data_IF_594653306533
#
_entry.id   IF_594653306533
#
_cell.length_a   1.000
_cell.length_b   1.000
_cell.length_c   1.000
_cell.angle_alpha   90.00
_cell.angle_beta   90.00
_cell.angle_gamma   90.00
#
_symmetry.space_group_name_H-M   'P 1'
#
loop_
_entity.id
_entity.type
_entity.pdbx_description
1 polymer ?
#
# COMPACT_ATOMS: atom_id res chain seq x y z
N UNK A 1 -19.26 -1.15 -3.65
CA UNK A 1 -17.98 -0.78 -5.32
C UNK A 1 -17.24 -1.75 -5.87
N UNK A 2 -17.93 -2.68 -6.60
CA UNK A 2 -17.46 -3.08 -7.38
C UNK A 2 -16.08 -2.85 -7.98
N UNK A 3 -15.07 -3.35 -7.91
CA UNK A 3 -13.93 -2.62 -7.97
C UNK A 3 -12.81 -3.32 -8.76
N UNK A 4 -14.05 -3.10 -9.97
CA UNK A 4 -13.41 -4.06 -11.68
C UNK A 4 -11.72 -3.06 -11.82
N UNK A 5 -10.69 -4.41 -11.07
CA UNK A 5 -9.84 -4.29 -10.84
C UNK A 5 -9.56 -5.14 -12.43
N UNK A 6 -8.58 -5.17 -13.53
CA UNK A 6 -8.12 -6.04 -14.11
C UNK A 6 -7.26 -6.87 -13.10
N UNK A 7 -7.26 -8.13 -14.17
CA UNK A 7 -6.96 -9.36 -13.60
C UNK A 7 -5.18 -9.50 -13.45
N UNK A 8 -4.51 -8.77 -13.97
CA UNK A 8 -3.37 -7.94 -13.66
C UNK A 8 -2.85 -7.63 -12.54
N UNK A 9 -3.93 -6.75 -12.00
CA UNK A 9 -4.15 -6.03 -10.79
C UNK A 9 -4.23 -7.04 -9.70
N UNK A 10 -5.80 -7.76 -9.86
CA UNK A 10 -6.11 -8.54 -9.02
C UNK A 10 -5.19 -9.54 -8.25
N UNK A 11 -3.94 -10.29 -9.27
CA UNK A 11 -3.07 -10.95 -8.71
C UNK A 11 -2.17 -10.42 -7.46
N UNK A 12 -2.31 -8.78 -7.35
CA UNK A 12 -1.53 -7.79 -6.64
C UNK A 12 -2.15 -7.36 -5.39
N UNK A 13 -3.76 -7.77 -5.54
CA UNK A 13 -4.77 -7.70 -4.24
C UNK A 13 -4.40 -8.68 -3.49
N UNK A 14 -2.70 -8.93 -3.09
CA UNK A 14 -2.44 -9.89 -2.18
C UNK A 14 -1.42 -9.58 -1.78
N UNK A 15 -1.00 -9.57 -0.16
CA UNK A 15 0.08 -9.59 0.72
C UNK A 15 1.52 -9.62 -0.08
N UNK A 16 1.35 -11.07 -0.06
CA UNK A 16 2.40 -11.59 -0.56
C UNK A 16 3.14 -11.08 -2.37
N UNK A 17 2.24 -10.46 -3.18
CA UNK A 17 2.61 -9.81 -4.33
C UNK A 17 3.07 -8.93 -4.97
N UNK A 18 2.53 -8.25 -3.40
CA UNK A 18 2.58 -6.46 -3.51
C UNK A 18 3.49 -6.60 -2.61
N UNK A 19 4.24 -6.20 -3.52
CA UNK A 19 5.90 -6.14 -3.09
C UNK A 19 6.82 -4.85 -4.08
N UNK A 20 7.96 -4.28 -3.44
CA UNK A 20 8.34 -3.32 -3.40
C UNK A 20 8.86 -2.99 -5.23
N UNK A 21 9.15 -4.52 -5.52
CA UNK A 21 9.22 -4.29 -7.03
C UNK A 21 8.26 -4.21 -7.87
N UNK A 22 7.22 -5.03 -7.84
CA UNK A 22 6.06 -4.90 -8.27
C UNK A 22 5.69 -3.37 -8.40
N UNK A 23 5.62 -2.62 -7.07
CA UNK A 23 5.19 -1.13 -7.37
C UNK A 23 6.61 -0.71 -8.24
N UNK A 24 7.80 -0.96 -8.34
CA UNK A 24 8.56 -0.62 -9.06
C UNK A 24 8.19 -0.78 -10.28
N UNK A 25 8.18 -1.52 -10.86
CA UNK A 25 7.50 -2.05 -12.28
C UNK A 25 6.20 -1.58 -12.82
N UNK A 26 4.87 -1.13 -11.66
CA UNK A 26 4.15 -0.37 -12.17
C UNK A 26 4.45 0.82 -12.63
N UNK A 27 5.39 1.52 -11.58
CA UNK A 27 5.66 2.71 -11.72
C UNK A 27 6.15 2.81 -13.55
N UNK A 28 7.23 2.00 -13.45
CA UNK A 28 7.95 2.31 -14.53
C UNK A 28 7.30 2.03 -15.67
N UNK A 29 6.06 1.38 -15.77
CA UNK A 29 5.02 1.29 -17.12
C UNK A 29 5.67 -0.60 -17.66
N UNK A 30 6.15 -1.31 -16.58
CA UNK A 30 6.54 -2.36 -16.86
C UNK A 30 5.52 -3.39 -16.50
N UNK A 31 4.69 -2.84 -15.84
CA UNK A 31 3.69 -3.87 -15.33
C UNK A 31 2.24 -4.18 -15.88
N UNK A 32 1.63 -5.04 -16.57
CA UNK A 32 0.48 -4.67 -16.96
C UNK A 32 -0.52 -4.41 -16.02
N UNK A 33 0.16 -3.66 -14.58
CA UNK A 33 -1.11 -3.07 -13.91
C UNK A 33 -0.96 -1.68 -13.97
N UNK A 34 -1.88 -1.10 -14.31
CA UNK A 34 -1.39 0.95 -14.43
C UNK A 34 -1.03 1.22 -12.47
N UNK A 35 0.01 2.14 -12.79
CA UNK A 35 0.08 2.92 -11.01
C UNK A 35 -1.25 3.75 -10.78
N UNK A 36 -2.16 3.88 -11.53
CA UNK A 36 -3.40 4.65 -11.46
C UNK A 36 -4.81 3.31 -10.32
N UNK A 37 -4.08 1.83 -10.35
CA UNK A 37 -4.98 1.03 -9.65
C UNK A 37 -4.26 0.90 -8.65
N UNK A 38 -2.85 1.83 -8.17
CA UNK A 38 -2.05 1.39 -6.85
C UNK A 38 -2.76 1.45 -5.55
N UNK A 39 -4.13 2.76 -5.63
CA UNK A 39 -4.95 2.87 -4.50
C UNK A 39 -5.96 2.05 -4.17
N UNK A 40 -6.36 1.17 -5.19
CA UNK A 40 -7.36 -0.12 -5.03
C UNK A 40 -6.76 -0.97 -4.78
N UNK A 41 -5.46 -1.93 -5.56
CA UNK A 41 -4.32 -2.59 -4.84
C UNK A 41 -4.36 -2.75 -3.17
N UNK A 42 -3.26 -1.09 -3.19
CA UNK A 42 -3.14 -1.31 -1.67
C UNK A 42 -4.28 -0.99 -0.80
N UNK A 43 -5.67 -0.61 -1.06
CA UNK A 43 -6.61 -0.92 0.18
C UNK A 43 -7.37 -2.40 0.26
N UNK A 44 -7.08 -3.08 -0.82
CA UNK A 44 -7.18 -4.71 -0.64
C UNK A 44 -6.41 -5.44 0.03
N UNK A 45 -5.44 -4.87 -0.36
CA UNK A 45 -4.00 -5.85 0.12
C UNK A 45 -3.96 -5.30 1.62
N UNK A 46 -4.45 -4.15 2.32
CA UNK A 46 -4.47 -3.78 3.61
C UNK A 46 -5.79 -3.57 4.13
N UNK A 47 -6.66 -4.49 3.66
CA UNK A 47 -7.84 -4.68 4.33
C UNK A 47 -8.38 -3.01 4.99
N UNK A 48 -8.43 -1.99 4.27
CA UNK A 48 -9.46 -0.97 4.41
C UNK A 48 -9.15 -0.47 5.92
N UNK A 49 -8.10 -0.43 6.56
CA UNK A 49 -7.63 -0.36 7.81
C UNK A 49 -7.26 1.20 8.36
N UNK A 50 -6.98 1.48 9.26
CA UNK A 50 -5.95 2.75 9.38
C UNK A 50 -4.68 2.14 10.56
N UNK A 51 -3.47 2.13 9.85
CA UNK A 51 -2.59 1.70 10.38
C UNK A 51 -1.51 3.05 10.85
N UNK A 52 -1.90 4.19 10.37
CA UNK A 52 -0.87 5.07 10.64
C UNK A 52 -0.10 5.48 11.84
N UNK A 53 -0.61 4.57 13.13
CA UNK A 53 0.00 4.80 14.08
C UNK A 53 1.13 3.39 14.33
N UNK A 54 0.97 2.53 13.98
CA UNK A 54 1.91 1.29 13.19
C UNK A 54 2.96 1.55 12.48
N UNK A 55 2.48 2.64 11.22
CA UNK A 55 3.59 3.13 10.32
C UNK A 55 4.35 4.11 10.99
N UNK A 56 3.86 4.76 11.70
CA UNK A 56 4.75 5.74 13.02
C UNK A 56 5.75 5.20 13.19
N UNK A 57 5.19 4.73 14.63
CA UNK A 57 6.42 3.09 15.18
C UNK A 57 7.14 3.00 14.77
N UNK A 58 7.16 2.39 13.44
CA UNK A 58 7.96 1.51 12.50
C UNK A 58 9.07 2.48 11.10
N UNK A 59 9.09 3.66 11.45
CA UNK A 59 9.99 4.67 10.94
C UNK A 59 9.35 4.67 9.59
N UNK A 60 8.14 4.78 9.52
CA UNK A 60 7.60 5.11 7.75
C UNK A 60 8.40 6.46 7.40
N UNK A 61 7.58 7.59 8.25
CA UNK A 61 8.32 8.57 8.49
C UNK A 61 9.55 8.90 8.15
N UNK A 62 10.66 8.36 7.98
CA UNK A 62 12.24 8.58 7.63
C UNK A 62 12.38 8.61 6.78
N UNK A 63 11.32 8.34 5.75
CA UNK A 63 12.10 8.66 4.28
C UNK A 63 11.97 10.37 3.57
N UNK A 64 13.01 10.33 2.25
CA UNK A 64 13.05 11.19 1.61
C UNK A 64 11.52 11.96 1.79
N UNK A 65 10.55 11.25 1.66
CA UNK A 65 8.78 11.99 1.55
C UNK A 65 8.21 12.65 2.88
N UNK A 66 8.70 12.18 4.23
CA UNK A 66 8.10 12.21 5.23
C UNK A 66 7.18 11.43 5.75
N UNK A 67 6.28 12.99 6.40
CA UNK A 67 4.80 12.54 6.91
C UNK A 67 3.95 11.87 5.13
N UNK A 68 4.41 12.05 3.67
CA UNK A 68 3.28 11.74 3.19
C UNK A 68 3.34 9.99 2.63
N UNK A 69 4.07 9.28 3.74
CA UNK A 69 4.32 8.13 3.39
C UNK A 69 2.91 7.59 4.45
N UNK A 70 2.69 8.52 5.25
CA UNK A 70 1.35 7.64 6.10
C UNK A 70 0.36 7.75 4.87
N UNK A 71 0.18 8.11 3.90
CA UNK A 71 -1.01 8.47 2.97
C UNK A 71 -0.98 6.26 2.75
N UNK A 72 0.15 5.78 2.71
CA UNK A 72 0.28 4.21 2.35
C UNK A 72 -0.19 3.38 3.42
N UNK A 73 -0.29 4.25 4.61
CA UNK A 73 -1.16 3.65 6.29
C UNK A 73 -2.18 3.91 6.61
N UNK A 74 -2.94 4.78 5.70
CA UNK A 74 -4.18 4.81 5.61
C UNK A 74 -5.11 4.42 4.98
N UNK A 75 -5.75 3.45 4.94
CA UNK A 75 -6.58 2.60 3.93
C UNK A 75 -7.91 3.02 4.19
N UNK A 76 -8.56 3.73 5.17
CA UNK A 76 -10.10 3.96 5.18
C UNK A 76 -10.93 4.08 3.86
N UNK A 77 -11.83 3.87 3.93
CA UNK A 77 -12.84 3.82 2.20
C UNK A 77 -13.02 5.58 2.17
N UNK A 78 -12.89 6.22 0.83
CA UNK A 78 -13.44 7.16 1.01
C UNK A 78 -12.07 8.49 0.70
N UNK A 79 -10.81 7.91 1.14
CA UNK A 79 -9.43 8.88 1.03
C UNK A 79 -8.84 8.22 -0.47
N UNK A 80 -9.07 8.11 -1.44
CA UNK A 80 -8.35 8.44 -2.90
C UNK A 80 -7.18 9.18 -2.93
N UNK A 81 -5.95 9.07 -2.75
CA UNK A 81 -5.06 9.93 -2.87
C UNK A 81 -4.13 9.32 -4.35
N UNK A 82 -4.18 10.79 -5.66
CA UNK A 82 -3.55 10.19 -6.44
C UNK A 82 -1.82 10.14 -6.14
N UNK A 83 -1.46 9.64 -6.63
CA UNK A 83 0.04 8.93 -6.01
C UNK A 83 0.99 9.43 -7.30
N UNK A 84 1.29 10.60 -7.15
CA UNK A 84 2.70 10.77 -7.44
C UNK A 84 4.06 10.56 -7.83
N UNK A 85 5.14 11.20 -8.43
CA UNK A 85 6.38 10.59 -8.12
C UNK A 85 6.79 11.44 -6.73
N UNK A 86 6.31 11.81 -6.19
CA UNK A 86 6.81 12.38 -4.74
C UNK A 86 6.63 11.22 -3.87
N UNK A 87 6.13 10.21 -4.16
CA UNK A 87 6.18 9.39 -3.45
C UNK A 87 7.24 8.15 -3.44
N UNK A 88 7.63 7.72 -4.56
CA UNK A 88 8.63 7.28 -4.44
C UNK A 88 9.58 7.13 -3.50
N UNK A 89 10.33 7.74 -2.61
CA UNK A 89 10.51 7.54 -1.46
C UNK A 89 10.05 6.51 -0.36
N UNK A 90 8.91 6.67 -0.18
CA UNK A 90 8.17 5.73 0.66
C UNK A 90 8.60 4.60 0.53
N UNK A 91 8.46 3.90 -1.02
CA UNK A 91 8.73 2.46 -1.59
C UNK A 91 10.08 1.70 -0.51
N UNK A 92 11.32 2.51 -0.41
CA UNK A 92 11.94 2.58 0.80
C UNK A 92 11.92 1.48 2.54
N UNK A 93 10.30 1.96 2.64
CA UNK A 93 10.28 1.40 4.13
C UNK A 93 8.52 0.37 3.23
N UNK A 94 8.74 -0.17 2.11
CA UNK A 94 7.09 -0.63 2.13
C UNK A 94 7.51 -1.85 2.57
N UNK A 95 8.22 -2.48 3.07
CA UNK A 95 8.10 -3.69 3.33
C UNK A 95 7.75 -3.19 5.03
N UNK A 96 7.82 -2.64 5.56
CA UNK A 96 7.83 -2.17 6.63
C UNK A 96 6.94 -1.55 6.96
N UNK A 97 5.76 -0.76 5.82
CA UNK A 97 4.70 -0.78 6.21
C UNK A 97 3.89 -2.05 6.06
N UNK A 98 4.20 -2.78 5.31
CA UNK A 98 3.55 -3.88 4.95
C UNK A 98 3.30 -4.70 6.24
N UNK A 99 4.21 -4.95 7.23
CA UNK A 99 4.04 -5.84 8.23
C UNK A 99 3.13 -5.20 9.71
N UNK A 100 2.58 -4.24 9.29
CA UNK A 100 1.83 -3.00 10.12
C UNK A 100 0.13 -3.43 9.22
N UNK A 101 0.10 -3.85 8.05
CA UNK A 101 -1.03 -4.67 7.91
C UNK A 101 -1.35 -5.81 8.08
N UNK A 102 -0.39 -6.85 8.56
CA UNK A 102 -0.62 -8.04 8.98
C UNK A 102 -0.30 -8.11 10.31
N UNK A 103 -0.03 -7.35 11.36
CA UNK A 103 -0.19 -7.25 12.84
C UNK A 103 -1.74 -7.25 12.77
N UNK A 104 -2.22 -6.16 12.57
CA UNK A 104 -3.82 -6.19 12.90
C UNK A 104 -4.43 -7.57 12.44
N UNK A 105 -4.20 -8.01 10.83
CA UNK A 105 -4.91 -9.49 10.80
C UNK A 105 -4.54 -10.35 11.79
N UNK A 106 -3.54 -10.46 12.07
CA UNK A 106 -3.07 -11.61 13.55
C UNK A 106 -4.31 -11.10 14.75
N UNK A 107 -4.26 -9.94 14.91
CA UNK A 107 -4.63 -9.53 15.98
C UNK A 107 -6.63 -9.62 16.38
N UNK A 108 -7.43 -9.51 14.78
CA UNK A 108 -8.34 -9.64 14.29
C UNK A 108 -8.36 -11.08 14.68
N UNK A 109 -7.74 -11.87 14.22
CA UNK A 109 -7.93 -13.46 14.17
C UNK A 109 -7.79 -14.11 15.62
N UNK A 110 -7.55 -13.37 17.00
CA UNK A 110 -7.38 -13.87 17.84
C UNK A 110 -8.25 -13.11 18.57
N UNK A 111 -9.15 -12.79 18.52
CA UNK A 111 -10.37 -11.98 18.75
C UNK A 111 -11.67 -12.71 18.87
#
# INVERSE_FOLDING_TARGET
>A
MDRQLPDACLQKCNYGTYSRDALSKMYFKQDECPMAAMAEIQFCAAQGGDHRECCMRNGITTTLAGQKCLTFCDQRPGRVTPLDMSYIPCFDRFESMKSCFYHDLTRFRRA
#
